data_IF_097175072901
#
_entry.id   IF_097175072901
#
_cell.length_a   1.000
_cell.length_b   1.000
_cell.length_c   1.000
_cell.angle_alpha   90.00
_cell.angle_beta   90.00
_cell.angle_gamma   90.00
#
_symmetry.space_group_name_H-M   'P 1'
#
loop_
_entity.id
_entity.type
_entity.pdbx_description
1 polymer ?
#
# COMPACT_ATOMS: atom_id res chain seq x y z
N UNK A 1 -19.34 -10.50 -9.91
CA UNK A 1 -18.53 -10.37 -10.75
C UNK A 1 -17.12 -10.80 -10.22
N UNK A 2 -16.55 -11.72 -11.39
CA UNK A 2 -15.17 -12.55 -11.42
C UNK A 2 -14.04 -11.71 -11.29
N UNK A 3 -13.30 -11.27 -10.04
CA UNK A 3 -12.13 -10.79 -10.10
C UNK A 3 -11.09 -11.55 -10.95
N UNK A 4 -10.78 -10.44 -11.47
CA UNK A 4 -9.74 -10.90 -12.80
C UNK A 4 -8.41 -11.12 -12.48
N UNK A 5 -7.55 -12.50 -13.02
CA UNK A 5 -6.72 -13.18 -12.68
C UNK A 5 -4.93 -12.48 -12.39
N UNK A 6 -4.92 -10.94 -12.90
CA UNK A 6 -4.18 -10.48 -12.74
C UNK A 6 -4.25 -10.03 -11.30
N UNK A 7 -5.55 -9.02 -11.27
CA UNK A 7 -5.61 -8.44 -9.86
C UNK A 7 -5.39 -9.28 -9.15
N UNK A 8 -6.05 -10.48 -8.82
CA UNK A 8 -5.81 -12.16 -7.99
C UNK A 8 -4.42 -12.17 -7.26
N UNK A 9 -3.79 -11.77 -8.31
CA UNK A 9 -2.23 -12.38 -8.45
C UNK A 9 -1.67 -11.00 -7.17
N UNK A 10 -1.52 -9.78 -8.36
CA UNK A 10 -1.12 -8.69 -7.42
C UNK A 10 -1.66 -8.34 -6.30
N UNK A 11 -2.50 -8.91 -5.58
CA UNK A 11 -3.13 -8.81 -4.54
C UNK A 11 -3.00 -9.75 -3.54
N UNK A 12 -2.46 -10.82 -4.10
CA UNK A 12 -2.07 -11.69 -3.26
C UNK A 12 -0.51 -11.84 -2.70
N UNK A 13 -0.06 -11.06 -4.04
CA UNK A 13 1.69 -10.66 -3.86
C UNK A 13 1.77 -8.86 -2.81
N UNK A 14 0.65 -8.50 -2.88
CA UNK A 14 0.93 -7.50 -1.85
C UNK A 14 0.42 -7.78 -0.52
N UNK A 15 -0.54 -8.76 0.07
CA UNK A 15 -0.78 -8.78 1.21
C UNK A 15 0.21 -9.84 1.57
N UNK A 16 1.32 -10.47 0.84
CA UNK A 16 2.11 -11.39 1.67
C UNK A 16 3.14 -10.09 1.78
N UNK A 17 3.31 -9.30 1.05
CA UNK A 17 4.27 -8.39 1.59
C UNK A 17 4.13 -7.66 2.93
N UNK A 18 2.98 -7.51 3.21
CA UNK A 18 2.25 -7.10 4.00
C UNK A 18 2.13 -7.22 5.39
N UNK A 19 1.90 -8.80 5.33
CA UNK A 19 2.39 -10.02 6.71
C UNK A 19 3.41 -10.13 6.52
N UNK A 20 4.42 -10.02 5.49
CA UNK A 20 5.86 -10.24 5.94
C UNK A 20 7.03 -9.22 6.79
N UNK A 21 6.24 -8.21 6.47
CA UNK A 21 6.90 -6.82 7.54
C UNK A 21 6.05 -6.70 8.60
N UNK A 22 5.21 -7.40 9.07
CA UNK A 22 4.63 -7.20 10.01
C UNK A 22 4.96 -8.69 11.46
N UNK A 23 4.74 -8.69 12.50
CA UNK A 23 4.73 -9.34 13.51
C UNK A 23 3.03 -9.85 13.92
N UNK A 24 2.42 -10.66 12.51
CA UNK A 24 1.45 -11.23 13.20
C UNK A 24 0.16 -10.94 11.96
N UNK A 25 -0.95 -11.05 12.52
CA UNK A 25 -2.54 -10.51 11.65
C UNK A 25 -2.05 -9.27 11.44
N UNK A 26 -2.48 -8.72 10.19
CA UNK A 26 -2.31 -7.25 9.19
C UNK A 26 -3.76 -6.93 9.37
N UNK A 27 -3.98 -5.12 9.54
CA UNK A 27 -5.68 -4.61 8.94
C UNK A 27 -5.68 -4.55 7.87
N UNK A 28 -6.67 -4.46 7.38
CA UNK A 28 -7.10 -4.51 6.27
C UNK A 28 -7.02 -2.67 5.86
N UNK A 29 -6.51 -1.69 6.62
CA UNK A 29 -6.51 -0.59 6.70
C UNK A 29 -4.80 -0.43 6.52
N UNK A 30 -3.92 -1.35 7.12
CA UNK A 30 -2.84 -1.53 7.04
C UNK A 30 -2.34 -1.97 4.96
N UNK A 31 -3.30 -3.29 4.56
CA UNK A 31 -2.97 -3.56 3.01
C UNK A 31 -3.72 -2.61 2.33
N UNK A 32 -4.75 -1.40 2.28
CA UNK A 32 -5.35 -0.68 1.44
C UNK A 32 -3.74 1.06 1.74
N UNK A 33 -3.57 0.99 2.83
CA UNK A 33 -2.08 1.82 3.30
C UNK A 33 -1.32 1.40 2.23
N UNK A 34 -0.75 -0.17 2.23
CA UNK A 34 0.62 -0.03 1.26
C UNK A 34 0.23 -0.77 -0.28
N UNK A 35 -1.34 -0.72 -0.21
CA UNK A 35 -1.10 -0.59 -1.73
C UNK A 35 -1.38 0.65 -2.46
N UNK A 36 -1.68 1.74 -1.79
CA UNK A 36 -2.13 3.36 -1.69
C UNK A 36 -0.12 3.95 -2.14
N UNK A 37 0.81 3.40 -1.10
CA UNK A 37 1.99 4.19 -1.03
C UNK A 37 2.61 3.12 -2.44
N UNK A 38 2.65 1.77 -2.71
CA UNK A 38 3.13 1.39 -3.94
C UNK A 38 2.86 1.79 -5.25
N UNK A 39 1.43 1.92 -5.31
CA UNK A 39 0.67 3.00 -6.64
C UNK A 39 1.22 4.28 -6.91
N UNK A 40 1.54 4.99 -5.56
CA UNK A 40 2.23 6.02 -5.59
C UNK A 40 3.54 6.24 -5.92
N UNK A 41 3.57 5.07 -5.36
CA UNK A 41 5.51 5.17 -5.72
C UNK A 41 5.84 4.07 -7.11
N UNK A 42 5.34 3.39 -7.58
CA UNK A 42 5.23 2.53 -8.48
C UNK A 42 6.17 3.46 -9.82
N UNK A 43 6.13 4.72 -9.87
CA UNK A 43 7.20 5.43 -11.30
C UNK A 43 8.34 5.14 -10.22
N UNK A 44 8.55 5.24 -9.31
CA UNK A 44 10.06 5.25 -8.92
C UNK A 44 10.58 4.11 -9.22
N UNK A 45 10.00 2.82 -9.37
CA UNK A 45 10.48 1.68 -9.66
C UNK A 45 10.25 1.53 -11.23
N UNK A 46 9.53 2.16 -11.88
CA UNK A 46 9.75 2.32 -13.36
C UNK A 46 8.90 1.27 -13.88
N UNK A 47 7.73 1.13 -12.84
CA UNK A 47 6.40 0.41 -13.11
C UNK A 47 5.17 1.44 -13.13
N UNK A 48 4.09 0.80 -13.98
CA UNK A 48 3.01 1.89 -14.25
C UNK A 48 1.92 1.13 -13.10
N UNK A 49 1.50 2.23 -12.30
CA UNK A 49 0.29 2.55 -11.44
C UNK A 49 -0.87 0.95 -12.02
N UNK A 50 -0.92 0.52 -11.92
CA UNK A 50 -2.30 -0.21 -11.79
C UNK A 50 -3.74 0.02 -11.71
N UNK A 51 -3.83 0.23 -10.53
CA UNK A 51 -5.13 0.55 -9.94
C UNK A 51 -5.08 2.65 -9.82
N UNK A 52 -5.24 3.42 -11.01
CA UNK A 52 -5.26 4.78 -11.44
C UNK A 52 -6.15 5.73 -10.22
N UNK A 53 -6.90 4.86 -9.69
CA UNK A 53 -8.08 5.49 -8.42
C UNK A 53 -8.40 4.92 -7.26
N UNK A 54 -8.01 6.09 -6.37
CA UNK A 54 -8.30 5.50 -5.00
C UNK A 54 -9.58 6.28 -4.16
N UNK A 55 -9.87 5.83 -3.52
CA UNK A 55 -10.93 6.80 -2.65
C UNK A 55 -10.50 7.15 -1.61
N UNK A 56 -10.24 8.44 -1.06
CA UNK A 56 -9.57 9.26 0.14
C UNK A 56 -10.88 9.06 1.09
N UNK A 57 -10.61 7.86 2.22
CA UNK A 57 -11.20 8.15 3.06
C UNK A 57 -10.74 8.80 4.35
N UNK A 58 -12.06 9.08 5.54
CA UNK A 58 -11.33 9.95 7.04
C UNK A 58 -10.74 8.70 7.53
N UNK A 59 -9.30 9.28 7.50
CA UNK A 59 -8.20 7.98 8.04
C UNK A 59 -7.42 6.59 7.17
N UNK A 60 -8.14 6.65 6.16
CA UNK A 60 -6.71 5.89 5.03
C UNK A 60 -7.68 6.14 3.55
N UNK A 61 -6.64 5.54 2.77
CA UNK A 61 -6.84 5.67 0.86
C UNK A 61 -7.87 3.61 1.00
N UNK A 62 -8.86 3.49 0.51
CA UNK A 62 -9.62 2.94 0.22
C UNK A 62 -9.68 2.02 -0.93
N UNK A 63 -9.30 1.20 -1.63
CA UNK A 63 -9.66 0.61 -3.00
C UNK A 63 -10.79 -0.49 -3.48
N UNK A 64 -11.81 -0.27 -3.66
CA UNK A 64 -12.55 -1.15 -3.46
C UNK A 64 -12.65 -2.69 -4.32
N UNK A 65 -11.34 -2.77 -5.66
CA UNK A 65 -11.21 -3.80 -6.53
C UNK A 65 -10.13 -4.50 -5.36
N UNK A 66 -9.22 -4.18 -4.61
CA UNK A 66 -8.79 -4.18 -4.06
C UNK A 66 -9.63 -5.16 -2.64
N UNK A 67 -10.57 -4.78 -2.05
CA UNK A 67 -11.35 -5.26 -1.15
C UNK A 67 -12.20 -6.38 -1.77
N UNK A 68 -12.35 -6.27 -3.24
CA UNK A 68 -12.72 -7.64 -3.49
C UNK A 68 -11.70 -9.05 -3.66
N UNK A 69 -10.61 -8.21 -4.40
CA UNK A 69 -10.00 -9.37 -4.31
C UNK A 69 -9.25 -10.02 -2.91
N UNK A 70 -9.27 -9.14 -2.06
CA UNK A 70 -8.79 -10.16 -0.44
C UNK A 70 -10.24 -10.96 -0.04
N UNK A 71 -11.42 -10.32 -0.59
CA UNK A 71 -12.60 -11.12 -0.13
C UNK A 71 -12.47 -12.47 -1.05
N UNK A 72 -12.04 -12.56 -1.96
CA UNK A 72 -11.63 -13.42 -3.00
C UNK A 72 -10.93 -14.68 -2.42
N UNK A 73 -9.86 -13.69 -2.16
CA UNK A 73 -8.51 -14.84 -1.59
C UNK A 73 -8.86 -15.63 -0.47
N UNK A 74 -9.74 -14.54 0.45
CA UNK A 74 -10.59 -15.65 1.87
C UNK A 74 -11.47 -16.50 1.26
N UNK A 75 -12.42 -16.40 0.54
CA UNK A 75 -13.30 -17.36 0.35
C UNK A 75 -12.12 -18.93 -0.71
N UNK A 76 -11.04 -18.30 -1.10
CA UNK A 76 -10.28 -19.21 -1.63
C UNK A 76 -9.44 -20.50 -0.56
N UNK A 77 -9.54 -19.45 0.64
CA UNK A 77 -8.78 -19.99 1.90
C UNK A 77 -6.97 -19.76 2.11
N UNK A 78 -6.83 -18.45 1.14
CA UNK A 78 -5.61 -18.04 1.12
C UNK A 78 -5.23 -16.81 2.30
N UNK A 79 -6.18 -16.25 2.70
CA UNK A 79 -6.24 -15.62 3.81
C UNK A 79 -7.58 -15.77 4.92
N UNK A 80 -6.86 -15.37 6.25
CA UNK A 80 -8.15 -16.22 7.06
C UNK A 80 -7.94 -14.56 7.56
N UNK A 81 -9.37 -14.07 8.32
CA UNK A 81 -9.90 -13.35 8.84
C UNK A 81 -9.99 -13.71 10.82
N UNK A 82 -8.96 -13.23 11.22
CA UNK A 82 -8.53 -13.28 12.47
C UNK A 82 -9.51 -12.37 13.26
N UNK A 83 -10.14 -10.63 13.18
CA UNK A 83 -10.54 -10.39 13.85
C UNK A 83 -11.74 -9.43 12.70
N UNK A 84 -12.90 -9.28 13.33
CA UNK A 84 -13.87 -8.18 12.41
C UNK A 84 -14.60 -7.39 13.72
N UNK A 85 -14.20 -6.11 13.40
CA UNK A 85 -15.31 -5.03 14.09
C UNK A 85 -15.90 -4.00 12.97
N UNK A 86 -17.23 -4.44 13.02
CA UNK A 86 -18.68 -4.08 12.21
C UNK A 86 -18.41 -2.35 13.11
N UNK A 87 -17.81 -1.44 12.62
CA UNK A 87 -18.28 0.07 13.21
C UNK A 87 -18.37 1.06 12.34
N UNK A 88 -19.00 1.81 12.94
CA UNK A 88 -19.84 3.26 12.09
C UNK A 88 -18.42 3.78 12.37
N UNK A 89 -17.85 4.49 11.20
CA UNK A 89 -17.32 5.27 10.47
C UNK A 89 -17.92 6.86 10.87
N UNK A 90 -16.73 7.90 11.19
CA UNK A 90 -17.17 9.45 11.65
C UNK A 90 -18.44 10.29 11.10
N UNK A 91 -18.75 9.10 9.47
CA UNK A 91 -19.77 10.08 8.46
C UNK A 91 -20.26 9.17 8.11
N UNK A 92 -20.63 8.09 8.98
CA UNK A 92 -21.75 7.38 8.66
C UNK A 92 -21.81 5.95 7.32
N UNK A 93 -20.10 5.98 7.06
CA UNK A 93 -19.83 5.08 6.24
C UNK A 93 -19.75 3.98 7.27
N UNK A 94 -20.11 2.68 7.18
CA UNK A 94 -19.62 1.60 7.48
C UNK A 94 -18.43 1.11 6.94
N UNK A 95 -17.53 1.19 8.12
CA UNK A 95 -15.86 0.48 7.88
C UNK A 95 -16.17 -1.05 8.62
N UNK A 96 -16.17 -1.69 7.63
CA UNK A 96 -16.06 -3.31 8.36
C UNK A 96 -14.31 -3.02 8.56
N UNK A 97 -13.53 -3.00 9.63
CA UNK A 97 -12.30 -3.27 9.87
C UNK A 97 -11.86 -4.73 10.46
N UNK A 98 -11.12 -5.27 9.39
CA UNK A 98 -11.04 -6.91 9.30
C UNK A 98 -9.04 -6.40 9.77
N UNK A 99 -9.09 -7.66 10.58
CA UNK A 99 -7.34 -8.08 10.48
C UNK A 99 -7.27 -9.95 10.24
N UNK A 100 -6.32 -9.56 9.12
CA UNK A 100 -6.43 -10.94 8.07
C UNK A 100 -5.02 -11.47 8.08
N UNK A 101 -4.96 -13.09 8.02
CA UNK A 101 -3.75 -13.34 7.89
C UNK A 101 -3.61 -14.47 7.39
N UNK A 102 -2.41 -14.61 6.33
CA UNK A 102 -2.26 -15.37 5.29
C UNK A 102 -1.50 -17.31 5.61
N UNK A 103 -2.78 -17.80 4.98
CA UNK A 103 -2.22 -19.22 4.98
C UNK A 103 -0.97 -19.32 4.40
N UNK A 104 0.12 -18.76 4.87
CA UNK A 104 1.61 -19.57 3.93
C UNK A 104 1.65 -20.74 3.05
N UNK A 105 1.12 -21.76 3.58
CA UNK A 105 1.01 -23.37 2.81
C UNK A 105 0.50 -23.21 1.90
N UNK A 106 -0.16 -22.59 2.02
CA UNK A 106 -1.54 -22.67 0.42
C UNK A 106 -0.98 -21.12 -0.70
N UNK A 107 -0.46 -20.37 0.18
CA UNK A 107 0.26 -19.02 -0.74
C UNK A 107 1.40 -19.40 -1.39
N UNK A 108 2.40 -20.03 -0.55
CA UNK A 108 3.62 -19.92 -0.88
C UNK A 108 3.66 -20.50 -2.49
N UNK A 109 3.24 -21.45 -2.64
CA UNK A 109 3.56 -21.88 -3.98
C UNK A 109 2.75 -20.95 -5.32
N UNK A 110 2.05 -20.14 -4.85
CA UNK A 110 1.73 -19.70 -5.85
C UNK A 110 2.55 -17.86 -5.87
N UNK A 111 3.12 -17.65 -4.69
CA UNK A 111 4.24 -16.73 -4.97
C UNK A 111 5.38 -17.30 -5.35
N UNK A 112 5.59 -18.35 -5.07
CA UNK A 112 7.17 -18.52 -5.89
C UNK A 112 7.33 -18.80 -7.29
N UNK A 113 5.87 -19.38 -7.83
CA UNK A 113 5.56 -19.73 -9.05
C UNK A 113 5.47 -17.90 -9.58
N UNK A 114 4.78 -16.95 -8.96
CA UNK A 114 5.14 -15.44 -9.19
C UNK A 114 6.05 -15.06 -9.47
N UNK A 115 6.91 -15.39 -8.75
CA UNK A 115 8.21 -14.50 -8.73
C UNK A 115 9.10 -14.88 -10.04
N UNK A 116 8.73 -15.77 -10.79
CA UNK A 116 9.45 -16.73 -11.66
C UNK A 116 9.11 -15.36 -12.90
N UNK A 117 8.43 -15.02 -12.82
CA UNK A 117 8.01 -13.54 -14.26
C UNK A 117 9.15 -12.44 -13.24
N UNK A 118 9.37 -11.52 -14.31
CA UNK A 118 10.31 -10.86 -14.05
C UNK A 118 9.77 -9.21 -13.87
N UNK A 119 8.29 -9.41 -14.21
CA UNK A 119 7.36 -8.41 -14.12
C UNK A 119 6.86 -8.48 -12.44
N UNK A 120 6.25 -9.10 -12.50
CA UNK A 120 5.99 -9.86 -11.04
C UNK A 120 6.72 -10.15 -9.92
N UNK A 121 8.23 -10.46 -9.99
CA UNK A 121 9.24 -10.45 -8.92
C UNK A 121 9.49 -8.69 -8.70
N UNK A 122 9.70 -7.70 -9.79
CA UNK A 122 9.91 -6.44 -9.51
C UNK A 122 8.41 -5.77 -8.80
N UNK A 123 7.54 -6.36 -8.79
CA UNK A 123 6.41 -6.01 -8.91
C UNK A 123 6.23 -6.41 -7.25
N UNK A 124 6.56 -7.35 -6.53
CA UNK A 124 6.90 -8.40 -4.95
C UNK A 124 8.03 -7.62 -4.65
N UNK A 125 9.03 -6.89 -5.34
CA UNK A 125 9.52 -6.39 -4.42
C UNK A 125 9.48 -5.18 -3.81
N UNK A 126 8.83 -3.75 -4.78
CA UNK A 126 8.01 -2.81 -4.86
C UNK A 126 7.05 -3.48 -3.79
N UNK A 127 6.35 -4.21 -3.42
CA UNK A 127 5.16 -3.77 -2.47
C UNK A 127 6.05 -4.60 -0.96
N UNK A 128 6.88 -5.24 -0.97
CA UNK A 128 8.10 -5.73 0.22
C UNK A 128 8.88 -4.07 0.66
N UNK A 129 9.35 -3.37 -0.14
CA UNK A 129 10.22 -2.68 0.53
C UNK A 129 9.13 -1.71 0.76
N UNK A 130 7.94 -0.89 0.53
CA UNK A 130 6.97 0.23 1.08
C UNK A 130 6.15 -0.66 2.10
N UNK A 131 5.97 -1.91 2.20
CA UNK A 131 5.59 -3.07 3.37
C UNK A 131 6.58 -2.46 4.53
N UNK A 132 8.18 -2.77 4.31
CA UNK A 132 9.19 -2.82 5.56
C UNK A 132 9.17 -1.32 5.57
N UNK A 133 9.38 -0.52 4.64
CA UNK A 133 9.22 1.06 5.48
C UNK A 133 8.03 1.50 6.01
N UNK A 134 7.06 1.46 5.85
CA UNK A 134 5.92 1.55 6.36
C UNK A 134 5.56 1.28 7.62
N UNK A 135 6.19 -0.30 7.51
CA UNK A 135 5.89 -1.03 8.87
C UNK A 135 6.42 0.11 10.33
N UNK A 136 7.36 0.57 10.21
CA UNK A 136 8.41 1.62 11.11
C UNK A 136 7.64 2.69 11.76
N UNK A 137 6.38 2.87 10.98
CA UNK A 137 5.72 4.17 11.08
C UNK A 137 4.55 3.79 12.35
N UNK A 138 4.66 4.43 13.56
CA UNK A 138 3.77 4.37 14.65
C UNK A 138 2.27 4.13 14.32
N UNK A 139 2.07 5.04 13.58
CA UNK A 139 0.71 5.57 12.84
C UNK A 139 0.79 5.44 11.44
N UNK A 140 0.50 4.09 10.93
CA UNK A 140 0.02 4.08 9.08
C UNK A 140 -0.97 4.82 8.36
N UNK A 141 -2.25 5.83 9.48
CA UNK A 141 -2.91 6.87 8.70
C UNK A 141 -2.65 8.08 9.22
N UNK A 142 -1.10 8.56 9.70
CA UNK A 142 -0.76 9.57 10.05
C UNK A 142 0.29 9.91 8.84
N UNK A 143 0.77 8.82 8.66
CA UNK A 143 1.93 8.36 7.68
C UNK A 143 1.25 8.89 6.51
N UNK A 144 0.16 8.00 6.15
CA UNK A 144 -0.59 8.60 4.65
C UNK A 144 -1.23 9.95 4.49
N UNK A 145 -1.88 10.51 5.44
CA UNK A 145 -2.57 11.70 5.77
C UNK A 145 -1.10 12.86 5.17
N UNK A 146 0.14 12.70 5.47
CA UNK A 146 1.58 13.23 5.23
C UNK A 146 2.19 13.35 3.90
N UNK A 147 1.36 12.01 3.19
CA UNK A 147 1.75 11.71 1.76
C UNK A 147 1.37 13.12 0.60
N UNK A 148 2.46 13.31 0.01
CA UNK A 148 2.06 14.61 -0.72
C UNK A 148 1.14 14.21 -1.66
N UNK A 149 0.65 13.30 -2.26
CA UNK A 149 -0.18 13.03 -3.45
C UNK A 149 -1.56 12.89 -2.26
N UNK A 150 -1.77 12.30 -1.27
CA UNK A 150 -2.71 11.86 -0.52
C UNK A 150 -3.41 13.64 0.70
N UNK A 151 -2.42 14.18 0.64
CA UNK A 151 -2.33 15.55 1.25
C UNK A 151 -3.06 16.60 0.30
N UNK A 152 -3.14 16.65 -0.74
CA UNK A 152 -3.65 17.53 -1.41
C UNK A 152 -4.95 18.08 -0.92
N UNK A 153 -5.33 19.29 -0.51
CA UNK A 153 -6.19 19.84 -0.19
C UNK A 153 -7.47 20.21 -1.14
N UNK A 154 -6.94 19.92 -2.34
CA UNK A 154 -7.96 19.97 -3.58
C UNK A 154 -8.68 18.96 -3.69
N UNK A 155 -8.55 17.96 -3.28
CA UNK A 155 -9.12 16.74 -3.44
C UNK A 155 -9.57 16.60 -2.22
N UNK A 156 -11.21 16.75 -2.01
CA UNK A 156 -11.78 16.80 -0.43
C UNK A 156 -12.30 15.45 -0.12
N UNK A 157 -12.27 15.03 0.88
CA UNK A 157 -12.71 13.15 1.33
C UNK A 157 -14.00 12.97 0.90
N UNK A 158 -14.39 11.84 0.49
CA UNK A 158 -15.04 10.83 -0.53
C UNK A 158 -15.11 11.24 -1.67
N UNK A 159 -14.18 11.57 -2.40
CA UNK A 159 -13.13 11.40 -3.65
C UNK A 159 -12.13 10.58 -4.09
N UNK A 160 -11.94 10.53 -5.03
CA UNK A 160 -11.36 10.07 -5.83
C UNK A 160 -10.35 10.80 -6.29
N UNK A 161 -8.89 9.98 -5.45
CA UNK A 161 -7.84 10.35 -5.83
C UNK A 161 -7.08 9.79 -6.96
N UNK A 162 -6.74 10.47 -8.37
CA UNK A 162 -6.04 9.92 -9.47
C UNK A 162 -5.01 9.50 -9.06
N UNK A 163 -4.05 8.64 -9.41
CA UNK A 163 -3.12 7.99 -9.35
C UNK A 163 -1.88 8.29 -10.84
N UNK A 164 -1.04 8.58 -10.64
CA UNK A 164 -0.42 7.63 -12.22
C UNK A 164 -0.18 9.17 -13.64
N UNK A 165 -1.19 10.30 -13.34
CA UNK A 165 -1.25 11.17 -14.29
C UNK A 165 -1.77 13.03 -13.56
N UNK A 166 -0.66 13.38 -13.62
CA UNK A 166 -0.63 14.99 -14.15
C UNK A 166 0.11 15.89 -12.89
N UNK A 167 0.99 16.67 -12.91
CA UNK A 167 1.50 17.98 -12.94
C UNK A 167 2.39 17.91 -11.42
N UNK A 168 3.24 18.56 -11.01
CA UNK A 168 4.57 18.14 -9.92
C UNK A 168 4.77 18.52 -8.74
N UNK A 169 3.59 17.39 -7.88
CA UNK A 169 3.66 17.20 -6.89
C UNK A 169 3.11 15.72 -6.23
N UNK A 170 3.68 14.85 -6.69
CA UNK A 170 3.18 13.61 -6.29
C UNK A 170 4.44 12.67 -5.65
N UNK A 171 3.62 11.69 -4.75
CA UNK A 171 4.91 11.35 -4.39
C UNK A 171 6.27 10.72 -4.55
N UNK A 172 6.04 10.38 -5.68
CA UNK A 172 6.91 9.62 -7.04
C UNK A 172 8.15 10.48 -7.30
N UNK A 173 7.59 12.31 -7.57
CA UNK A 173 8.53 13.38 -7.28
C UNK A 173 8.42 13.54 -6.78
N UNK A 174 8.06 13.61 -5.62
CA UNK A 174 9.26 14.18 -4.43
C UNK A 174 10.23 12.57 -3.57
N UNK A 175 9.91 11.93 -3.52
CA UNK A 175 10.87 10.50 -3.55
C UNK A 175 12.60 10.43 -4.38
N UNK A 176 11.88 10.86 -5.83
CA UNK A 176 13.10 11.42 -6.54
C UNK A 176 14.10 12.25 -6.06
N UNK A 177 13.31 13.90 -5.84
CA UNK A 177 14.01 14.62 -5.19
C UNK A 177 14.69 14.35 -3.91
N UNK A 178 14.39 13.82 -2.89
CA UNK A 178 14.69 12.95 -2.07
C UNK A 178 15.71 12.13 -2.01
N UNK A 179 15.71 11.31 -3.09
CA UNK A 179 17.11 10.51 -3.51
C UNK A 179 17.90 11.21 -4.04
N UNK A 180 17.79 11.85 -5.01
CA UNK A 180 19.19 13.13 -5.28
C UNK A 180 19.78 14.07 -4.47
N UNK A 181 18.83 14.70 -3.27
CA UNK A 181 19.42 15.60 -2.17
C UNK A 181 20.61 14.84 -1.23
N UNK A 182 19.91 13.03 -0.92
CA UNK A 182 20.53 13.18 0.30
C UNK A 182 21.33 12.04 -0.17
N UNK A 183 21.76 11.44 -1.06
CA UNK A 183 23.38 10.57 -1.64
C UNK A 183 24.04 11.02 -2.66
N UNK A 184 24.78 11.48 -2.04
CA UNK A 184 26.34 11.55 -3.63
C UNK A 184 26.48 10.29 -4.31
N UNK A 185 25.88 9.38 -4.12
CA UNK A 185 25.63 8.47 -5.32
C UNK A 185 24.26 7.88 -5.56
N UNK A 186 23.94 7.55 -7.15
CA UNK A 186 23.16 7.10 -7.40
C UNK A 186 22.01 6.26 -7.10
N UNK A 187 20.82 6.72 -5.79
CA UNK A 187 20.54 5.93 -4.91
C UNK A 187 19.51 4.86 -5.89
N UNK A 188 19.61 3.51 -5.21
CA UNK A 188 18.78 2.66 -5.97
C UNK A 188 17.50 2.58 -6.19
N UNK A 189 16.27 2.13 -6.85
CA UNK A 189 15.09 1.78 -6.77
C UNK A 189 14.16 1.54 -5.03
N UNK A 190 14.76 0.91 -4.16
CA UNK A 190 14.17 0.69 -3.01
C UNK A 190 15.24 1.51 -2.20
N UNK A 191 16.10 2.00 -2.49
CA UNK A 191 16.45 3.26 -1.49
C UNK A 191 15.66 4.92 -1.50
N UNK A 192 15.22 5.19 -2.75
CA UNK A 192 14.62 5.77 -2.61
C UNK A 192 13.22 6.17 -2.11
N UNK A 193 12.51 4.58 -2.25
CA UNK A 193 11.23 4.19 -1.64
C UNK A 193 11.52 4.70 0.05
N UNK A 194 12.59 4.11 0.74
CA UNK A 194 13.23 3.68 1.84
C UNK A 194 13.32 5.06 2.29
N UNK A 195 14.17 5.97 1.80
CA UNK A 195 14.11 7.23 2.36
C UNK A 195 13.24 7.97 2.16
N UNK A 196 11.78 8.19 1.20
CA UNK A 196 10.67 8.55 1.68
C UNK A 196 9.33 8.67 2.67
N UNK A 197 9.42 7.11 2.42
CA UNK A 197 8.61 6.46 3.28
C UNK A 197 9.21 6.84 4.69
N UNK A 198 10.46 6.60 4.94
CA UNK A 198 11.50 6.94 6.04
C UNK A 198 11.65 8.49 6.63
N UNK A 199 11.21 9.18 5.57
CA UNK A 199 11.24 10.88 5.86
C UNK A 199 9.40 11.05 6.25
N UNK A 200 8.42 10.23 5.73
CA UNK A 200 7.51 10.62 5.89
C UNK A 200 6.57 9.78 7.71
N UNK A 201 7.83 8.83 7.91
CA UNK A 201 7.83 8.23 9.34
C UNK A 201 8.31 9.09 10.51
N UNK A 202 9.35 9.50 10.15
CA UNK A 202 10.22 10.69 11.24
C UNK A 202 9.15 11.49 10.72
N UNK A 203 8.26 12.28 9.88
CA UNK A 203 7.25 13.18 10.65
C UNK A 203 6.09 13.08 11.22
N UNK A 204 5.60 11.78 11.23
CA UNK A 204 4.49 11.07 11.29
C UNK A 204 5.09 11.20 13.20
N UNK A 205 6.58 11.12 13.78
CA UNK A 205 6.80 10.98 14.99
C UNK A 205 7.18 12.17 15.94
N UNK A 206 6.99 12.94 15.27
CA UNK A 206 7.46 14.22 15.62
C UNK A 206 6.39 15.35 16.64
N UNK A 207 5.45 14.83 16.43
CA UNK A 207 4.30 15.84 17.16
C UNK A 207 3.19 15.29 18.49
N UNK A 208 4.29 14.87 19.05
CA UNK A 208 3.61 13.97 20.64
C UNK A 208 4.35 14.97 21.77
N UNK A 209 5.12 16.48 21.17
CA UNK A 209 5.39 17.31 22.17
C UNK A 209 4.57 18.81 21.88
#
# INVERSE_FOLDING_TARGET
MTTDRESLVRGLLLVEAVCRANPGPVSMTAVHIVAYLAEALAPVWGLESHERQVLKRAGSPYFPGLQQVVDDLICRGAVTVVHYDPSMGKHTDLVANATIDLVHEVVQPAVELAEQFSNLRDLSHLYLEVALAASRAPDLGRLVALDASYSNPTVSLNRLIQLGTGEPRGSAALAEKIGKLLNERVASRGEKISLYVGHLVRFASRRDD
#
